data_IF_652590184713
#
_entry.id   IF_652590184713
#
_cell.length_a   1.000
_cell.length_b   1.000
_cell.length_c   1.000
_cell.angle_alpha   90.00
_cell.angle_beta   90.00
_cell.angle_gamma   90.00
#
_symmetry.space_group_name_H-M   'P 1'
#
loop_
_entity.id
_entity.type
_entity.pdbx_description
1 polymer ?
#
# COMPACT_ATOMS: atom_id res chain seq x y z
N UNK A 1 15.30 23.85 1.80
CA UNK A 1 13.66 23.03 2.45
C UNK A 1 13.57 22.09 1.17
N UNK A 2 14.13 20.85 1.44
CA UNK A 2 13.39 19.99 0.18
C UNK A 2 11.87 19.37 0.24
N UNK A 3 11.23 19.49 -0.43
CA UNK A 3 10.09 19.52 -0.66
C UNK A 3 9.44 17.93 0.17
N UNK A 4 9.29 17.66 1.53
CA UNK A 4 9.15 16.66 1.82
C UNK A 4 7.79 15.91 1.41
N UNK A 5 6.71 16.73 1.14
CA UNK A 5 5.79 15.91 0.36
C UNK A 5 5.37 15.18 -0.84
N UNK A 6 5.16 14.01 -0.74
CA UNK A 6 5.46 13.37 -1.48
C UNK A 6 3.47 12.79 -2.54
N UNK A 7 2.82 12.89 -1.50
CA UNK A 7 1.14 12.95 -2.04
C UNK A 7 0.82 14.72 -1.47
N UNK A 8 -0.12 15.05 -2.46
CA UNK A 8 -1.25 16.38 -2.31
C UNK A 8 -1.98 16.25 -3.01
N UNK A 9 -3.70 16.52 -2.26
CA UNK A 9 -4.67 15.65 -2.33
C UNK A 9 -6.09 17.31 -2.31
N UNK A 10 -6.54 18.22 -3.12
CA UNK A 10 -7.45 19.12 -3.09
C UNK A 10 -8.86 18.53 -3.78
N UNK A 11 -9.60 19.07 -2.84
CA UNK A 11 -10.74 18.93 -3.41
C UNK A 11 -11.39 18.07 -3.92
N UNK A 12 -10.77 16.65 -3.37
CA UNK A 12 -11.03 14.99 -4.51
C UNK A 12 -12.26 14.63 -4.33
N UNK A 13 -13.12 14.42 -5.54
CA UNK A 13 -14.42 13.56 -5.28
C UNK A 13 -14.36 12.64 -6.24
N UNK A 14 -14.86 11.89 -5.48
CA UNK A 14 -14.90 10.19 -6.51
C UNK A 14 -16.47 9.92 -6.47
N UNK A 15 -16.84 9.63 -7.92
CA UNK A 15 -18.65 9.15 -7.92
C UNK A 15 -18.03 7.49 -8.69
N UNK A 16 -19.46 7.06 -8.55
CA UNK A 16 -19.75 5.93 -9.28
C UNK A 16 -21.33 5.68 -9.88
N UNK A 17 -21.03 5.72 -11.07
CA UNK A 17 -22.81 5.31 -11.74
C UNK A 17 -23.20 4.42 -11.27
N UNK A 18 -24.38 4.92 -10.37
CA UNK A 18 -25.19 3.44 -10.32
C UNK A 18 -26.98 3.69 -10.93
N UNK A 19 -27.21 3.18 -11.47
CA UNK A 19 -28.55 3.03 -12.63
C UNK A 19 -28.80 4.42 -13.48
N UNK A 20 -29.07 5.54 -13.51
CA UNK A 20 -29.21 6.54 -14.00
C UNK A 20 -28.84 7.53 -13.15
N UNK A 21 -28.73 7.42 -11.90
CA UNK A 21 -27.57 8.49 -10.73
C UNK A 21 -26.06 7.83 -10.60
N UNK A 22 -25.83 8.56 -9.66
CA UNK A 22 -24.39 8.38 -8.94
C UNK A 22 -24.48 8.10 -7.71
N UNK A 23 -23.05 7.18 -7.45
CA UNK A 23 -22.82 7.03 -5.93
C UNK A 23 -21.12 7.88 -5.90
N UNK A 24 -21.36 8.52 -4.62
CA UNK A 24 -20.69 9.86 -4.00
C UNK A 24 -19.40 8.51 -3.08
N UNK A 25 -18.32 7.89 -2.96
CA UNK A 25 -17.87 6.95 -2.72
C UNK A 25 -16.65 8.31 -1.69
N UNK A 26 -16.19 9.49 -2.70
CA UNK A 26 -15.50 10.94 -1.72
C UNK A 26 -15.45 12.04 -1.64
N UNK A 27 -16.16 12.83 -1.13
CA UNK A 27 -16.51 14.10 -1.48
C UNK A 27 -15.17 15.54 -1.02
N UNK A 28 -14.88 15.84 -1.67
CA UNK A 28 -14.22 17.02 -1.21
C UNK A 28 -13.13 17.06 -0.08
N UNK A 29 -12.01 15.45 -0.64
CA UNK A 29 -10.86 15.24 0.23
C UNK A 29 -9.68 16.07 0.14
N UNK A 30 -9.42 16.96 1.12
CA UNK A 30 -8.10 17.49 1.40
C UNK A 30 -7.08 16.75 1.90
N UNK A 31 -5.58 16.39 1.55
CA UNK A 31 -5.07 15.74 2.39
C UNK A 31 -3.65 15.80 1.90
N UNK A 32 -2.33 15.93 2.41
CA UNK A 32 -1.17 15.89 2.17
C UNK A 32 -0.54 14.58 3.16
N UNK A 33 0.32 13.93 1.99
CA UNK A 33 1.60 13.03 3.21
C UNK A 33 2.93 13.06 2.69
N UNK A 34 3.85 13.41 3.75
CA UNK A 34 5.19 13.36 3.66
C UNK A 34 5.65 11.77 3.56
N UNK A 35 7.20 12.14 3.10
CA UNK A 35 7.99 11.06 3.05
C UNK A 35 8.22 10.01 4.22
N UNK A 36 8.06 8.74 4.32
CA UNK A 36 8.75 8.30 5.31
C UNK A 36 7.32 8.16 6.39
N UNK A 37 6.27 9.16 6.35
CA UNK A 37 5.13 8.56 7.08
C UNK A 37 4.92 7.49 7.04
N UNK A 38 3.90 7.25 8.57
CA UNK A 38 3.60 5.51 8.55
C UNK A 38 2.21 6.44 9.11
N UNK A 39 1.06 6.01 8.03
CA UNK A 39 -0.18 6.76 8.58
C UNK A 39 -1.34 5.87 7.80
N UNK A 40 -2.80 5.96 8.55
CA UNK A 40 -3.79 5.23 8.24
C UNK A 40 -5.10 5.89 8.04
N UNK A 41 -5.36 5.72 6.99
CA UNK A 41 -6.79 6.15 6.79
C UNK A 41 -7.44 4.70 7.41
N UNK A 42 -8.38 5.27 8.32
CA UNK A 42 -9.32 4.87 9.60
C UNK A 42 -10.69 4.94 9.19
N UNK A 43 -11.35 4.32 9.19
CA UNK A 43 -13.15 4.36 8.98
C UNK A 43 -14.15 2.70 9.20
N UNK A 44 -15.34 2.96 9.32
CA UNK A 44 -16.10 2.04 9.18
C UNK A 44 -15.95 1.22 7.69
N UNK A 45 -16.11 0.12 7.40
CA UNK A 45 -16.75 -0.52 5.88
C UNK A 45 -17.63 0.18 4.65
N UNK A 46 -17.21 0.51 3.62
CA UNK A 46 -17.81 1.63 2.88
C UNK A 46 -17.46 2.92 3.40
N UNK A 47 -16.50 3.66 3.79
CA UNK A 47 -15.72 5.01 4.32
C UNK A 47 -15.53 5.53 2.90
N UNK A 48 -15.15 4.56 2.33
CA UNK A 48 -14.11 5.17 1.17
C UNK A 48 -12.75 4.92 0.72
N UNK A 49 -12.02 4.19 2.15
CA UNK A 49 -10.74 3.87 2.37
C UNK A 49 -10.04 3.79 0.98
N UNK A 50 -10.51 2.40 0.43
CA UNK A 50 -10.25 1.32 -0.50
C UNK A 50 -10.26 2.62 -2.18
N UNK A 51 -11.22 3.19 -2.24
CA UNK A 51 -11.32 4.18 -3.48
C UNK A 51 -10.01 5.14 -3.09
N UNK A 52 -9.53 5.51 -1.78
CA UNK A 52 -8.98 6.67 -1.86
C UNK A 52 -7.46 6.14 -1.80
N UNK A 53 -7.12 4.54 -1.63
CA UNK A 53 -6.24 4.18 -1.58
C UNK A 53 -6.11 3.67 -3.47
N UNK A 54 -6.63 3.20 -4.08
CA UNK A 54 -6.59 3.38 -5.43
C UNK A 54 -6.37 4.74 -6.17
N UNK A 55 -7.10 5.84 -5.80
CA UNK A 55 -6.62 6.87 -6.46
C UNK A 55 -4.94 7.25 -6.14
N UNK A 56 -5.18 7.19 -5.11
CA UNK A 56 -3.68 7.43 -3.97
C UNK A 56 -2.67 6.57 -5.30
N UNK A 57 -2.90 5.27 -5.36
CA UNK A 57 -1.92 4.19 -6.02
C UNK A 57 -2.13 4.45 -7.89
N UNK A 58 -3.11 5.19 -8.13
CA UNK A 58 -2.76 5.68 -9.61
C UNK A 58 -3.76 4.26 -10.67
N UNK A 59 -4.63 3.29 -9.42
CA UNK A 59 -5.18 2.31 -10.26
C UNK A 59 -6.68 3.04 -10.70
N UNK A 60 -7.11 4.09 -10.01
CA UNK A 60 -8.13 5.13 -10.53
C UNK A 60 -7.93 6.06 -10.58
N UNK A 61 -8.79 7.18 -10.94
CA UNK A 61 -9.10 8.36 -11.07
C UNK A 61 -9.97 9.45 -10.18
N UNK A 62 -9.83 10.33 -10.01
CA UNK A 62 -10.75 11.22 -9.17
C UNK A 62 -11.94 11.63 -10.27
N UNK A 63 -13.09 11.95 -9.88
CA UNK A 63 -13.90 12.27 -10.60
C UNK A 63 -13.87 13.84 -10.80
N UNK A 64 -13.52 14.69 -9.41
CA UNK A 64 -13.07 16.25 -9.72
C UNK A 64 -11.91 16.16 -8.52
N UNK A 65 -11.79 17.32 -8.68
CA UNK A 65 -10.57 17.74 -7.98
C UNK A 65 -9.25 17.55 -8.15
N UNK A 66 -7.90 17.46 -7.54
CA UNK A 66 -6.53 17.29 -8.15
C UNK A 66 -5.84 16.26 -7.13
N UNK A 67 -5.25 15.24 -7.36
CA UNK A 67 -4.62 14.27 -6.77
C UNK A 67 -2.64 13.75 -7.55
N UNK A 68 -2.12 14.81 -6.88
CA UNK A 68 -0.34 14.65 -7.03
C UNK A 68 0.06 13.73 -6.32
N UNK A 69 0.52 12.84 -6.87
CA UNK A 69 1.49 11.53 -6.27
C UNK A 69 2.45 10.98 -6.68
N UNK A 70 3.81 11.21 -5.58
CA UNK A 70 4.84 11.00 -6.21
C UNK A 70 5.49 12.39 -7.73
N UNK A 71 4.98 13.30 -7.30
CA UNK A 71 4.96 14.29 -8.49
C UNK A 71 4.66 14.59 -9.71
N UNK A 72 3.51 13.42 -9.88
CA UNK A 72 2.52 13.41 -10.84
C UNK A 72 1.02 13.30 -10.36
N UNK A 73 0.16 14.53 -11.49
CA UNK A 73 -1.21 14.53 -11.77
C UNK A 73 -1.87 13.10 -11.84
N UNK A 74 -2.84 12.55 -11.01
CA UNK A 74 -3.08 11.25 -11.48
C UNK A 74 -4.10 11.62 -12.18
N UNK A 75 -4.86 12.36 -12.66
CA UNK A 75 -6.07 12.96 -13.08
C UNK A 75 -5.28 12.97 -14.62
N UNK A 76 -4.22 13.24 -14.82
CA UNK A 76 -3.36 13.68 -16.14
C UNK A 76 -2.71 12.20 -17.01
N UNK A 77 -2.90 11.27 -16.43
CA UNK A 77 -1.80 9.95 -16.33
C UNK A 77 -2.03 9.01 -17.66
N UNK A 78 -1.70 8.64 -18.25
CA UNK A 78 -2.46 7.77 -18.86
C UNK A 78 -2.10 6.30 -18.71
N UNK A 79 -2.62 5.09 -19.00
CA UNK A 79 -2.91 3.43 -18.12
C UNK A 79 -1.30 3.49 -18.16
N UNK A 80 -0.24 3.75 -19.18
CA UNK A 80 0.89 3.25 -19.63
C UNK A 80 2.06 4.60 -18.63
N UNK A 81 1.46 5.64 -18.55
CA UNK A 81 2.31 6.01 -17.48
C UNK A 81 1.79 5.86 -15.99
N UNK A 82 0.62 5.46 -15.82
CA UNK A 82 0.45 5.01 -14.42
C UNK A 82 1.08 3.61 -13.93
N UNK A 83 0.47 2.82 -14.86
CA UNK A 83 1.58 1.84 -14.52
C UNK A 83 3.46 1.61 -14.67
N UNK A 84 3.54 2.60 -15.35
CA UNK A 84 5.25 3.02 -15.03
C UNK A 84 5.67 3.76 -13.27
N UNK A 85 4.19 4.61 -13.06
CA UNK A 85 4.45 4.99 -11.77
C UNK A 85 4.40 4.21 -10.55
N UNK A 86 3.43 3.18 -10.53
CA UNK A 86 3.35 2.04 -10.07
C UNK A 86 4.18 1.12 -9.91
N UNK A 87 4.79 0.28 -11.24
CA UNK A 87 6.08 -0.55 -10.82
C UNK A 87 7.60 -0.01 -10.78
N UNK A 88 7.73 1.65 -10.64
CA UNK A 88 8.81 2.18 -10.08
C UNK A 88 9.14 1.96 -8.43
N UNK A 89 7.62 2.94 -8.29
CA UNK A 89 7.89 4.06 -6.74
C UNK A 89 6.73 3.49 -6.11
N UNK A 90 5.87 2.18 -6.27
CA UNK A 90 4.74 2.01 -5.10
C UNK A 90 4.74 0.38 -4.88
N UNK A 91 4.47 0.06 -4.03
CA UNK A 91 4.32 -1.19 -3.34
C UNK A 91 2.71 -1.41 -2.85
N UNK A 92 2.14 -2.60 -3.01
CA UNK A 92 0.58 -2.73 -3.06
C UNK A 92 0.78 -4.04 -2.10
N UNK A 93 0.08 -3.97 -0.61
CA UNK A 93 -0.26 -5.01 0.34
C UNK A 93 -2.01 -4.87 0.21
N UNK A 94 -2.35 -6.10 -0.06
CA UNK A 94 -3.99 -6.40 0.01
C UNK A 94 -4.23 -7.48 0.92
N UNK A 95 -5.35 -7.29 1.36
CA UNK A 95 -6.25 -8.40 2.23
C UNK A 95 -5.94 -9.51 1.97
N UNK A 96 -6.22 -10.50 0.48
CA UNK A 96 -6.27 -11.54 -0.10
C UNK A 96 -4.88 -11.36 -0.19
N UNK A 97 -3.94 -11.12 0.01
CA UNK A 97 -2.33 -11.60 -0.59
C UNK A 97 -2.07 -11.18 -1.86
N UNK A 98 -3.36 -11.68 -2.67
CA UNK A 98 -3.00 -12.18 -4.23
C UNK A 98 -1.69 -12.29 -4.65
N UNK A 99 -1.47 -13.25 -4.17
CA UNK A 99 -0.23 -14.07 -4.70
C UNK A 99 -0.46 -14.86 -6.09
N UNK A 100 0.55 -15.05 -6.47
CA UNK A 100 0.49 -16.16 -8.10
C UNK A 100 0.74 -17.57 -7.34
N UNK A 101 -0.51 -18.70 -7.92
CA UNK A 101 -0.78 -19.20 -7.03
C UNK A 101 0.58 -20.57 -8.00
N UNK A 102 0.33 -20.58 -9.21
CA UNK A 102 1.05 -21.15 -9.75
C UNK A 102 2.51 -21.37 -9.58
N UNK A 103 3.10 -19.95 -9.09
CA UNK A 103 4.79 -19.03 -9.03
C UNK A 103 5.11 -19.67 -7.31
N UNK A 104 6.05 -20.37 -7.09
CA UNK A 104 6.60 -20.29 -5.91
C UNK A 104 6.98 -18.99 -5.09
N UNK A 105 7.07 -18.91 -3.91
CA UNK A 105 7.52 -18.18 -3.11
C UNK A 105 9.03 -16.82 -3.83
N UNK A 106 9.69 -17.37 -3.99
CA UNK A 106 10.78 -16.45 -5.01
C UNK A 106 10.51 -16.04 -6.16
N UNK A 107 9.57 -16.74 -6.92
CA UNK A 107 9.29 -16.40 -8.21
C UNK A 107 7.72 -14.68 -7.90
N UNK A 108 7.49 -15.16 -6.72
CA UNK A 108 6.09 -14.14 -6.21
C UNK A 108 6.88 -12.86 -6.10
N UNK A 109 8.15 -12.78 -5.75
CA UNK A 109 8.64 -12.02 -4.87
C UNK A 109 9.69 -11.27 -6.25
N UNK A 110 10.22 -11.86 -7.33
CA UNK A 110 11.19 -11.41 -8.08
C UNK A 110 9.90 -10.65 -9.02
N UNK A 111 8.93 -11.24 -9.18
CA UNK A 111 7.58 -10.52 -10.56
C UNK A 111 8.23 -8.77 -10.69
N UNK A 112 7.71 -8.23 -9.78
CA UNK A 112 8.25 -7.08 -9.57
C UNK A 112 9.42 -6.25 -10.48
N UNK A 113 10.52 -7.29 -10.34
CA UNK A 113 11.80 -6.76 -10.70
C UNK A 113 12.04 -7.23 -11.86
N UNK A 114 11.16 -8.48 -12.64
CA UNK A 114 11.42 -8.34 -13.84
C UNK A 114 10.90 -7.35 -14.64
N UNK A 115 9.70 -6.80 -14.30
CA UNK A 115 9.37 -5.44 -14.70
C UNK A 115 10.14 -4.81 -14.69
N UNK A 116 10.90 -4.19 -14.21
CA UNK A 116 12.12 -3.58 -14.01
C UNK A 116 13.57 -3.55 -14.93
N UNK A 117 13.44 -4.89 -15.26
CA UNK A 117 14.58 -5.25 -16.56
C UNK A 117 16.07 -5.39 -15.87
N UNK A 118 16.05 -5.65 -14.29
CA UNK A 118 16.61 -6.12 -13.73
C UNK A 118 17.58 -7.07 -14.09
N UNK A 119 18.97 -7.59 -13.82
CA UNK A 119 19.83 -8.82 -14.00
C UNK A 119 19.53 -9.92 -13.52
N UNK A 120 19.52 -11.02 -13.55
CA UNK A 120 19.00 -12.38 -13.02
C UNK A 120 19.91 -12.08 -11.75
N UNK A 121 21.30 -11.79 -11.77
CA UNK A 121 22.08 -11.47 -10.38
C UNK A 121 21.40 -10.54 -9.35
N UNK A 122 21.06 -9.48 -9.57
CA UNK A 122 20.68 -8.18 -8.88
C UNK A 122 19.16 -8.71 -8.73
N UNK A 123 18.34 -9.23 -9.60
CA UNK A 123 17.14 -9.90 -8.57
C UNK A 123 17.31 -11.11 -7.33
N UNK A 124 18.51 -12.05 -7.76
CA UNK A 124 18.52 -13.27 -6.86
C UNK A 124 18.70 -12.60 -5.49
N UNK A 125 19.88 -11.50 -5.91
CA UNK A 125 20.25 -10.80 -4.37
C UNK A 125 18.68 -9.91 -3.87
N UNK A 126 18.01 -9.17 -4.51
CA UNK A 126 17.28 -8.54 -4.42
C UNK A 126 16.08 -9.48 -3.27
N UNK A 127 15.72 -10.37 -3.93
CA UNK A 127 15.39 -10.85 -3.54
C UNK A 127 14.99 -11.99 -2.39
N UNK A 128 16.10 -12.47 -2.08
CA UNK A 128 17.02 -13.14 -0.33
C UNK A 128 16.96 -11.86 0.28
N UNK A 129 17.29 -10.70 0.02
CA UNK A 129 17.41 -9.74 0.87
C UNK A 129 15.88 -9.55 1.58
N UNK A 130 14.93 -9.42 0.49
CA UNK A 130 13.37 -9.36 0.88
C UNK A 130 12.79 -10.02 1.83
N UNK A 131 13.29 -11.63 1.05
CA UNK A 131 13.23 -12.94 2.25
C UNK A 131 13.42 -12.64 3.56
N UNK A 132 14.93 -12.28 3.30
CA UNK A 132 15.29 -11.96 5.51
C UNK A 132 14.72 -11.25 6.00
N UNK A 133 14.67 -9.86 5.09
CA UNK A 133 13.31 -8.95 6.08
C UNK A 133 12.17 -9.17 6.95
N UNK A 134 11.45 -10.18 5.97
CA UNK A 134 10.28 -11.19 6.35
C UNK A 134 10.44 -12.34 7.43
N UNK A 135 11.66 -12.73 7.64
CA UNK A 135 12.01 -13.82 8.42
C UNK A 135 11.21 -15.57 7.61
N UNK A 136 11.55 -15.55 6.35
CA UNK A 136 10.78 -16.38 5.35
C UNK A 136 11.61 -17.13 4.30
N UNK A 137 12.83 -16.95 4.60
CA UNK A 137 13.95 -17.33 3.65
C UNK A 137 14.19 -18.97 3.31
N UNK A 138 13.61 -19.56 4.45
CA UNK A 138 13.36 -21.50 4.62
C UNK A 138 12.41 -21.87 3.11
N UNK A 139 11.19 -20.57 3.05
CA UNK A 139 10.08 -21.11 2.37
C UNK A 139 10.12 -20.85 0.87
N UNK A 140 11.68 -20.54 0.14
CA UNK A 140 11.87 -19.97 -0.89
C UNK A 140 11.46 -20.24 -2.06
N UNK A 141 11.34 -22.08 -2.34
CA UNK A 141 11.17 -22.90 -2.57
C UNK A 141 9.54 -22.87 -2.49
N UNK A 142 8.08 -23.03 -1.59
CA UNK A 142 7.35 -23.06 -1.33
C UNK A 142 6.59 -22.53 -2.36
N UNK A 143 5.13 -23.10 -2.52
CA UNK A 143 4.06 -22.71 -3.31
C UNK A 143 2.95 -21.52 -2.17
N UNK A 144 2.37 -20.49 -2.63
CA UNK A 144 0.98 -20.71 -1.63
C UNK A 144 0.50 -21.33 -1.30
N UNK A 145 0.16 -22.52 -2.01
CA UNK A 145 -0.77 -23.27 -0.90
C UNK A 145 -0.05 -24.10 -0.04
N UNK A 146 1.18 -24.17 0.09
CA UNK A 146 2.04 -24.42 0.90
C UNK A 146 2.18 -23.58 2.10
N UNK A 147 1.78 -22.31 2.41
CA UNK A 147 1.88 -21.89 3.44
C UNK A 147 0.55 -21.05 4.71
N UNK A 148 0.84 -20.58 5.78
CA UNK A 148 -0.04 -20.42 6.29
C UNK A 148 -0.42 -19.17 5.98
N UNK A 149 -1.75 -18.20 6.75
CA UNK A 149 -1.73 -16.92 6.19
C UNK A 149 -1.11 -15.70 6.59
N UNK A 150 -0.29 -16.47 8.02
CA UNK A 150 1.00 -15.43 8.07
C UNK A 150 2.22 -15.00 6.70
N UNK A 151 2.57 -16.37 6.96
CA UNK A 151 3.52 -16.63 5.61
C UNK A 151 2.80 -16.10 3.93
N UNK A 152 1.56 -16.28 3.62
CA UNK A 152 1.41 -15.42 2.92
C UNK A 152 1.60 -14.23 2.79
N UNK A 153 1.26 -13.56 3.49
CA UNK A 153 1.22 -12.34 3.96
C UNK A 153 2.68 -11.81 4.21
N UNK A 154 3.55 -12.11 4.48
CA UNK A 154 4.98 -12.31 4.80
C UNK A 154 5.68 -12.13 2.82
N UNK A 155 5.01 -13.21 2.34
CA UNK A 155 5.47 -13.04 0.73
C UNK A 155 4.79 -11.66 0.25
N UNK A 156 3.45 -11.35 0.53
CA UNK A 156 3.02 -10.19 0.09
C UNK A 156 3.58 -8.49 0.03
N UNK A 157 4.11 -8.66 1.58
CA UNK A 157 5.01 -8.19 1.85
C UNK A 157 6.37 -7.33 1.30
N UNK A 158 7.34 -9.01 1.28
CA UNK A 158 8.57 -8.60 0.76
C UNK A 158 8.28 -8.29 -0.62
N UNK A 159 7.43 -8.84 -1.81
CA UNK A 159 6.82 -8.36 -2.82
C UNK A 159 6.40 -7.15 -3.06
N UNK A 160 6.20 -6.63 -1.91
CA UNK A 160 5.33 -4.91 -2.45
C UNK A 160 7.12 -4.40 -2.12
N UNK A 161 8.06 -4.62 -1.25
CA UNK A 161 8.87 -4.44 -0.59
C UNK A 161 10.50 -4.28 -1.30
N UNK A 162 10.10 -5.51 -2.20
CA UNK A 162 11.34 -5.84 -2.71
C UNK A 162 12.43 -4.98 -4.03
N UNK A 163 11.59 -3.82 -4.79
CA UNK A 163 12.17 -2.79 -5.21
C UNK A 163 11.90 -1.55 -3.97
N UNK A 164 11.86 -1.71 -3.20
CA UNK A 164 12.85 -0.50 -2.27
C UNK A 164 11.44 0.79 -2.71
N UNK A 165 10.48 0.47 -2.76
CA UNK A 165 9.17 1.75 -3.07
C UNK A 165 9.62 3.53 -2.19
N UNK A 166 9.03 4.00 -2.88
CA UNK A 166 8.70 5.26 -2.22
C UNK A 166 7.45 5.54 -1.30
N UNK A 167 6.70 4.86 -1.88
CA UNK A 167 5.15 4.36 -1.24
C UNK A 167 4.29 2.86 -1.20
N UNK A 168 4.48 2.82 0.00
CA UNK A 168 3.58 1.21 0.09
C UNK A 168 2.03 1.66 0.64
N UNK A 169 0.76 0.90 0.03
CA UNK A 169 -0.44 0.80 0.00
C UNK A 169 -0.77 -0.31 0.38
N UNK A 170 -1.38 0.04 1.65
CA UNK A 170 -1.56 -1.37 2.67
C UNK A 170 -3.28 -1.20 2.95
N UNK A 171 -4.12 -1.75 2.27
CA UNK A 171 -5.21 -2.45 1.94
C UNK A 171 -5.68 -3.57 3.20
N UNK A 172 -6.36 -3.10 4.67
CA UNK A 172 -6.72 -4.31 5.30
C UNK A 172 -5.36 -5.60 5.78
N UNK A 173 -4.32 -5.14 6.04
CA UNK A 173 -3.30 -6.06 5.53
C UNK A 173 -3.30 -7.14 7.01
N UNK A 174 -3.95 -6.67 7.67
CA UNK A 174 -4.08 -8.28 8.89
C UNK A 174 -5.30 -8.25 9.28
N UNK A 175 -6.26 -8.36 8.31
CA UNK A 175 -7.80 -8.93 8.95
C UNK A 175 -7.97 -10.63 8.13
N UNK A 176 -7.09 -10.93 7.64
CA UNK A 176 -7.17 -12.47 7.76
C UNK A 176 -5.66 -13.34 9.20
N UNK A 177 -5.61 -12.61 10.00
CA UNK A 177 -4.49 -13.05 10.56
C UNK A 177 -4.81 -12.81 11.86
N UNK A 178 -4.43 -14.32 13.14
CA UNK A 178 -4.27 -14.13 14.34
C UNK A 178 -3.54 -12.96 15.05
N UNK A 179 -3.59 -12.54 16.22
CA UNK A 179 -2.50 -11.58 16.68
C UNK A 179 -1.59 -11.98 16.97
N UNK A 180 -0.66 -12.92 17.31
CA UNK A 180 0.71 -13.17 16.65
C UNK A 180 1.31 -12.33 15.50
N UNK A 181 0.73 -12.94 14.43
CA UNK A 181 1.41 -13.37 13.34
C UNK A 181 1.01 -11.49 13.07
N UNK A 182 -0.37 -10.71 13.18
CA UNK A 182 -1.00 -9.48 12.85
C UNK A 182 0.41 -8.31 13.37
N UNK A 183 0.90 -9.16 14.72
CA UNK A 183 1.82 -8.24 15.63
C UNK A 183 2.84 -8.50 15.23
N UNK A 184 3.88 -9.81 14.70
CA UNK A 184 4.81 -9.97 13.81
C UNK A 184 4.64 -9.01 12.65
N UNK A 185 4.07 -9.16 11.78
CA UNK A 185 3.94 -8.31 10.65
C UNK A 185 4.33 -6.89 10.35
N UNK A 186 3.27 -6.31 12.01
CA UNK A 186 3.25 -4.89 11.74
C UNK A 186 4.81 -4.22 12.32
N UNK A 187 5.03 -5.11 12.92
CA UNK A 187 6.53 -4.57 13.30
C UNK A 187 7.36 -4.98 12.53
N UNK A 188 7.43 -6.01 11.42
CA UNK A 188 8.40 -5.74 10.35
C UNK A 188 8.22 -4.92 9.09
N UNK A 189 6.95 -4.07 9.53
CA UNK A 189 6.56 -3.02 8.22
C UNK A 189 7.26 -1.49 8.62
N UNK A 190 7.07 -1.15 10.55
CA UNK A 190 7.45 -0.56 10.81
C UNK A 190 9.17 -0.53 10.94
N UNK A 191 9.92 -1.78 10.82
CA UNK A 191 11.38 -1.83 10.78
C UNK A 191 11.13 -0.98 9.04
N UNK A 192 10.58 -1.70 8.66
CA UNK A 192 10.80 -1.48 6.98
C UNK A 192 10.59 0.26 6.51
N UNK A 193 9.59 0.50 7.32
CA UNK A 193 9.43 1.92 7.58
C UNK A 193 10.91 3.04 7.88
N UNK A 194 11.25 2.86 8.76
CA UNK A 194 12.40 3.48 9.47
C UNK A 194 13.42 2.79 8.25
N UNK A 195 13.98 1.69 8.44
CA UNK A 195 15.00 1.71 7.69
C UNK A 195 15.04 2.56 5.85
N UNK A 196 14.18 1.62 5.45
CA UNK A 196 14.23 2.16 3.99
C UNK A 196 13.56 3.65 3.27
N UNK A 197 13.06 4.50 4.28
CA UNK A 197 12.28 5.21 4.43
C UNK A 197 10.74 5.47 3.62
N UNK A 198 10.42 4.70 3.35
CA UNK A 198 9.58 4.04 2.57
C UNK A 198 7.86 4.65 3.43
N UNK A 199 7.49 5.69 2.89
CA UNK A 199 6.20 5.98 3.69
C UNK A 199 5.23 4.71 3.09
N UNK A 200 4.38 4.34 4.02
CA UNK A 200 3.22 3.46 4.28
C UNK A 200 2.07 4.42 4.48
N UNK A 201 0.87 3.89 4.14
CA UNK A 201 -0.43 4.64 3.79
C UNK A 201 -1.25 3.10 4.07
N UNK A 202 -2.16 2.86 5.04
CA UNK A 202 -2.87 1.78 5.70
C UNK A 202 -4.38 2.34 5.20
N UNK A 203 -5.63 1.37 4.71
CA UNK A 203 -6.39 1.53 5.16
C UNK A 203 -7.23 0.50 5.89
N UNK A 204 -7.45 0.67 7.21
CA UNK A 204 -7.59 -0.15 7.83
C UNK A 204 -9.16 0.27 9.20
N UNK A 205 -9.76 -0.61 9.61
CA UNK A 205 -10.97 -0.79 10.84
C UNK A 205 -10.19 -1.27 11.86
N UNK A 206 -8.65 -2.10 11.72
CA UNK A 206 -8.40 -3.21 12.96
C UNK A 206 -7.57 -1.99 13.86
N UNK A 207 -8.51 -2.03 14.72
CA UNK A 207 -7.68 -1.66 16.21
C UNK A 207 -5.87 -1.78 16.52
N UNK A 208 -5.45 -3.27 16.22
CA UNK A 208 -4.13 -3.98 16.22
C UNK A 208 -3.22 -3.02 15.19
N UNK A 209 -3.67 -2.64 13.92
CA UNK A 209 -3.03 -1.72 13.02
C UNK A 209 -3.42 -0.22 13.56
N UNK A 210 -3.83 0.51 14.44
CA UNK A 210 -4.19 1.38 14.47
C UNK A 210 -3.25 2.29 15.36
N UNK A 211 -2.67 0.93 16.25
CA UNK A 211 -1.75 1.47 17.67
C UNK A 211 -0.22 1.63 16.58
N UNK A 212 -0.05 0.97 16.01
CA UNK A 212 1.31 1.14 15.01
C UNK A 212 1.66 2.57 14.25
N UNK A 213 0.12 3.51 14.23
CA UNK A 213 -0.01 4.77 13.17
C UNK A 213 0.61 5.85 13.99
N UNK A 214 1.66 6.46 12.98
CA UNK A 214 2.22 7.87 13.24
C UNK A 214 0.78 8.92 13.22
N UNK A 215 0.31 8.77 12.63
CA UNK A 215 -1.08 9.70 12.10
C UNK A 215 -2.33 8.90 11.79
N UNK A 216 -3.11 9.19 11.93
CA UNK A 216 -4.62 8.61 11.82
C UNK A 216 -5.15 9.65 11.59
N UNK A 217 -6.03 9.38 10.26
CA UNK A 217 -7.01 9.83 9.04
C UNK A 217 -8.37 9.59 9.41
N UNK A 218 -9.06 9.54 10.10
CA UNK A 218 -10.35 9.26 9.63
C UNK A 218 -11.36 9.76 8.87
N UNK A 219 -11.76 8.90 8.13
CA UNK A 219 -12.68 8.74 7.07
C UNK A 219 -14.21 8.33 7.40
N UNK A 220 -15.01 9.11 7.51
CA UNK A 220 -16.28 8.72 7.21
C UNK A 220 -17.50 9.10 6.40
N UNK A 221 -18.50 8.47 5.79
CA UNK A 221 -19.04 8.69 4.65
C UNK A 221 -18.45 9.80 3.48
N UNK A 222 -17.31 9.49 3.03
CA UNK A 222 -16.73 10.11 2.19
C UNK A 222 -15.96 10.82 2.59
N UNK A 223 -15.81 11.16 3.63
CA UNK A 223 -15.24 12.72 4.24
C UNK A 223 -14.33 12.24 4.95
N UNK A 224 -13.36 13.49 4.73
CA UNK A 224 -12.03 13.59 6.42
C UNK A 224 -12.89 14.17 7.30
N UNK A 225 -12.98 13.57 8.57
CA UNK A 225 -13.46 14.10 10.22
C UNK A 225 -12.60 14.40 10.90
N UNK A 226 -11.44 13.83 10.83
CA UNK A 226 -10.13 13.82 11.69
C UNK A 226 -8.91 13.70 10.83
N UNK A 227 -7.86 14.32 11.03
CA UNK A 227 -6.47 14.49 10.60
C UNK A 227 -5.51 14.69 12.04
N UNK A 228 -5.36 13.60 12.86
CA UNK A 228 -4.12 14.08 14.15
C UNK A 228 -2.82 12.65 14.24
N UNK A 229 -1.76 13.44 14.29
CA UNK A 229 -0.21 12.87 14.22
C UNK A 229 -0.70 12.38 16.10
N UNK A 230 0.11 11.17 15.42
CA UNK A 230 -0.14 10.45 17.08
C UNK A 230 1.57 10.52 17.45
N UNK A 231 1.94 11.57 18.58
CA UNK A 231 2.45 11.61 19.33
C UNK A 231 2.79 10.10 20.81
N UNK A 232 3.63 9.08 20.45
CA UNK A 232 3.71 8.11 21.43
C UNK A 232 5.22 8.93 22.27
#
# INVERSE_FOLDING_TARGET
MENSEIISIKGLVKRFPIGKGYFTALNGIDLSFDKGQFAGVVGPSGSGKTTLLNIIGSLDSPSEGVANVLGQDVNKLSTKKAAILRRKHMGFIFQTYNLLPVYTVFENIEFPLLLLKMSNSERKKAVMDALDWVGISDKVKSRPAQLSGGECQRVAIARAMVKKPALVLADEPTANLDSENSYNILQTMVNLNKELQTTFIFATHDDKVIKYLKRKILLEDGKVKSDNIITN
#
